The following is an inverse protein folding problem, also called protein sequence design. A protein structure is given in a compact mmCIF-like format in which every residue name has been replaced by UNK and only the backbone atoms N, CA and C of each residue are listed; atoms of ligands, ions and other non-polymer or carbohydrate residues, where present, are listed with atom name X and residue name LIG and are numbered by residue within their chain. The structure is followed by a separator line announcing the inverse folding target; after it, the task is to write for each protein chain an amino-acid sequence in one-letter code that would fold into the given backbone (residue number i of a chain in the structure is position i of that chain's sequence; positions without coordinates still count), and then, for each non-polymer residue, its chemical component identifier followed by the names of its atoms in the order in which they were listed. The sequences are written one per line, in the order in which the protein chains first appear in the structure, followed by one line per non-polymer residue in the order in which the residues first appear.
data_IF_180836099288
#
_entry.id   IF_180836099288
#
_cell.length_a   1.000
_cell.length_b   1.000
_cell.length_c   1.000
_cell.angle_alpha   90.00
_cell.angle_beta   90.00
_cell.angle_gamma   90.00
#
_symmetry.space_group_name_H-M   'P 1'
#
loop_
_entity.id
_entity.type
_entity.pdbx_description
1 polymer ?
#
# COMPACT_ATOMS: atom_id res chain seq x y z
N UNK A 1 55.80 69.81 46.12
CA UNK A 1 54.81 68.19 46.31
C UNK A 1 53.37 68.76 45.81
N UNK A 2 53.10 69.69 44.94
CA UNK A 2 52.18 70.19 44.34
C UNK A 2 51.71 69.52 42.51
N UNK A 3 52.95 68.77 41.85
CA UNK A 3 52.85 68.25 40.72
C UNK A 3 52.39 67.06 40.75
N UNK A 4 52.70 66.17 41.43
CA UNK A 4 51.82 64.70 41.65
C UNK A 4 50.02 64.65 42.35
N UNK A 5 49.92 65.59 42.63
CA UNK A 5 48.41 66.08 43.39
C UNK A 5 47.82 66.74 42.18
N UNK A 6 48.62 67.18 41.66
CA UNK A 6 47.44 67.69 39.48
C UNK A 6 47.56 65.72 39.16
N UNK A 7 48.56 65.41 38.70
CA UNK A 7 48.26 64.41 38.01
C UNK A 7 47.57 63.19 38.44
N UNK A 8 47.45 63.01 40.03
CA UNK A 8 46.48 62.03 40.43
C UNK A 8 45.11 63.01 40.11
N UNK A 9 45.01 63.62 40.46
CA UNK A 9 43.43 64.33 40.18
C UNK A 9 42.80 64.17 39.09
N UNK A 10 44.24 64.32 38.14
CA UNK A 10 43.84 64.45 36.67
C UNK A 10 43.41 62.81 35.91
N UNK A 11 43.50 62.00 36.50
CA UNK A 11 43.56 60.21 35.73
C UNK A 11 42.14 60.13 37.44
N UNK A 12 41.66 60.81 38.10
CA UNK A 12 40.14 60.48 38.99
C UNK A 12 39.19 61.59 37.97
N UNK A 13 39.53 62.50 37.38
CA UNK A 13 38.94 63.33 36.88
C UNK A 13 38.80 62.54 35.68
N UNK A 14 39.56 61.81 34.81
CA UNK A 14 39.33 61.17 33.64
C UNK A 14 38.78 59.97 33.56
N UNK A 15 38.55 59.08 35.27
CA UNK A 15 38.10 58.28 35.30
C UNK A 15 36.59 58.47 35.49
N UNK A 16 36.03 59.37 36.43
CA UNK A 16 35.15 59.71 36.69
C UNK A 16 34.26 60.00 35.10
N UNK A 17 34.80 61.22 34.29
CA UNK A 17 34.21 61.73 33.03
C UNK A 17 33.89 60.31 31.82
N UNK A 18 34.87 59.08 32.13
CA UNK A 18 34.69 57.98 31.28
C UNK A 18 33.27 57.20 32.23
N UNK A 19 33.46 56.80 33.26
CA UNK A 19 32.52 56.62 34.08
C UNK A 19 31.26 57.47 34.15
N UNK A 20 31.33 58.63 33.34
CA UNK A 20 29.72 59.43 33.37
C UNK A 20 29.37 58.95 32.30
N UNK A 21 30.34 58.77 31.35
CA UNK A 21 29.83 59.03 29.90
C UNK A 21 29.29 57.46 29.52
N UNK A 22 29.79 56.07 30.14
CA UNK A 22 29.21 55.21 30.63
C UNK A 22 27.97 54.64 30.93
N UNK A 23 27.66 55.30 32.01
CA UNK A 23 26.18 55.83 33.20
C UNK A 23 25.30 56.29 31.75
N UNK A 24 26.12 57.62 31.20
CA UNK A 24 25.11 58.08 30.36
C UNK A 24 24.47 57.41 29.22
N UNK A 25 25.48 56.91 28.86
CA UNK A 25 24.98 55.52 27.71
C UNK A 25 24.08 54.18 27.82
N UNK A 26 24.35 53.57 29.31
CA UNK A 26 23.53 52.39 29.67
C UNK A 26 21.87 53.34 30.05
N UNK A 27 22.63 54.64 30.80
CA UNK A 27 20.82 54.95 30.83
C UNK A 27 20.00 55.02 29.31
N UNK A 28 20.55 56.06 28.73
CA UNK A 28 20.15 56.05 27.05
C UNK A 28 19.98 54.53 26.77
N UNK A 29 20.55 53.49 26.76
CA UNK A 29 20.62 52.62 25.68
C UNK A 29 19.51 51.57 26.78
N UNK A 30 19.42 51.29 27.91
CA UNK A 30 18.65 50.52 28.46
C UNK A 30 17.31 50.44 28.56
N UNK A 31 16.80 51.28 27.85
CA UNK A 31 15.22 50.95 27.04
C UNK A 31 14.89 50.36 26.13
N UNK A 32 16.46 50.49 25.06
CA UNK A 32 16.51 49.50 23.92
C UNK A 32 16.69 48.15 24.42
N UNK A 33 17.34 48.01 25.20
CA UNK A 33 17.92 46.51 25.82
C UNK A 33 16.86 45.70 26.27
N UNK A 34 16.16 46.31 27.35
CA UNK A 34 14.78 45.82 27.84
C UNK A 34 13.29 45.43 26.68
N UNK A 35 13.64 46.37 25.55
CA UNK A 35 12.71 45.85 24.87
C UNK A 35 13.03 44.94 23.87
N UNK A 36 14.76 44.75 23.61
CA UNK A 36 14.90 43.85 22.64
C UNK A 36 14.99 42.39 23.45
N UNK A 37 14.83 42.60 24.33
CA UNK A 37 15.01 41.38 25.53
C UNK A 37 13.57 40.91 25.67
N UNK A 38 12.47 41.78 25.58
CA UNK A 38 11.08 41.12 25.60
C UNK A 38 10.47 40.95 24.32
N UNK A 39 10.72 41.55 22.91
CA UNK A 39 10.40 40.87 22.15
C UNK A 39 11.11 39.61 21.51
N UNK A 40 12.38 39.51 22.41
CA UNK A 40 13.03 37.98 21.44
C UNK A 40 12.16 37.54 22.73
N UNK A 41 11.67 37.33 23.91
CA UNK A 41 10.98 36.36 24.76
C UNK A 41 9.42 36.13 24.43
N UNK A 42 9.01 37.17 23.80
CA UNK A 42 7.50 36.91 22.84
C UNK A 42 7.79 36.35 21.54
N UNK A 43 9.34 36.04 21.23
CA UNK A 43 9.49 35.95 19.39
C UNK A 43 9.60 34.11 19.72
N UNK A 44 10.29 34.05 20.79
CA UNK A 44 10.58 32.56 21.65
C UNK A 44 9.40 31.66 21.70
N UNK A 45 8.68 32.34 22.32
CA UNK A 45 6.76 31.86 22.98
C UNK A 45 6.20 31.72 21.72
N UNK A 46 5.76 32.76 20.90
CA UNK A 46 5.20 32.75 19.51
C UNK A 46 5.90 31.60 18.45
N UNK A 47 7.44 31.17 18.78
CA UNK A 47 7.33 30.19 17.50
C UNK A 47 7.60 28.73 18.70
N UNK A 48 7.24 28.65 20.11
CA UNK A 48 7.15 27.28 20.88
C UNK A 48 5.69 27.06 20.38
N UNK A 49 4.99 28.12 20.90
CA UNK A 49 3.13 27.99 20.86
C UNK A 49 3.57 27.63 19.08
N UNK A 50 3.26 28.17 17.96
CA UNK A 50 3.60 27.57 16.65
C UNK A 50 3.99 25.96 16.66
N UNK A 51 5.53 25.66 16.85
CA UNK A 51 5.83 24.34 16.80
C UNK A 51 5.13 23.47 17.52
N UNK A 52 4.64 24.00 18.79
CA UNK A 52 3.40 22.99 19.72
C UNK A 52 2.59 22.29 18.95
N UNK A 53 1.40 23.97 18.26
CA UNK A 53 0.45 23.31 17.24
C UNK A 53 1.02 22.25 16.30
N UNK A 54 1.75 22.95 15.30
CA UNK A 54 2.90 22.09 13.98
C UNK A 54 2.54 20.55 14.38
N UNK A 55 3.32 20.20 15.55
CA UNK A 55 3.75 18.95 16.07
C UNK A 55 2.40 18.48 16.31
N UNK A 56 1.53 18.96 16.96
CA UNK A 56 -0.07 18.29 17.59
C UNK A 56 -0.57 17.91 16.37
N UNK A 57 -0.37 18.92 14.47
CA UNK A 57 -1.08 18.51 13.35
C UNK A 57 -0.68 17.79 12.83
N UNK A 58 0.73 17.27 13.03
CA UNK A 58 1.41 16.56 12.29
C UNK A 58 1.40 14.72 13.22
N UNK A 59 1.46 14.91 14.20
CA UNK A 59 0.92 13.91 14.81
C UNK A 59 -0.52 13.58 14.42
N UNK A 60 -1.48 14.22 14.12
CA UNK A 60 -3.05 14.10 14.00
C UNK A 60 -2.57 13.71 12.74
N UNK A 61 -2.26 13.93 11.50
CA UNK A 61 -2.02 14.01 10.01
C UNK A 61 -1.16 12.03 9.75
N UNK A 62 -0.04 11.95 10.54
CA UNK A 62 0.56 10.89 11.17
C UNK A 62 -0.51 9.79 11.40
N UNK A 63 -1.20 9.38 12.17
CA UNK A 63 -2.08 9.05 13.18
C UNK A 63 -3.67 8.67 11.75
N UNK A 64 -4.19 9.45 11.12
CA UNK A 64 -5.02 9.28 10.12
C UNK A 64 -4.42 8.60 8.77
N UNK A 65 -2.97 9.16 8.62
CA UNK A 65 -2.91 8.10 7.51
C UNK A 65 -2.24 6.77 8.01
N UNK A 66 -1.65 6.53 9.05
CA UNK A 66 -1.53 5.31 9.40
C UNK A 66 -2.81 4.35 9.60
N UNK A 67 -3.78 5.41 10.50
CA UNK A 67 -4.96 4.56 10.36
C UNK A 67 -5.62 3.86 9.00
N UNK A 68 -5.55 4.69 7.69
CA UNK A 68 -6.25 4.55 6.50
C UNK A 68 -5.21 3.41 5.68
N UNK A 69 -3.99 3.72 5.79
CA UNK A 69 -2.60 2.33 5.18
C UNK A 69 -3.22 1.04 5.70
N UNK A 70 -3.60 1.05 7.41
CA UNK A 70 -3.70 -0.22 8.18
C UNK A 70 -4.99 -0.96 7.49
N UNK A 71 -6.09 0.06 7.54
CA UNK A 71 -7.86 -0.30 6.92
C UNK A 71 -7.36 -0.98 5.63
N UNK A 72 -6.66 -0.17 4.75
CA UNK A 72 -6.37 -0.46 3.35
C UNK A 72 -5.68 -1.84 3.26
N UNK A 73 -4.48 -1.97 3.42
CA UNK A 73 -3.85 -3.23 3.82
C UNK A 73 -4.63 -4.41 4.37
N UNK A 74 -5.32 -4.04 5.74
CA UNK A 74 -6.13 -5.25 5.72
C UNK A 74 -7.35 -5.50 4.88
N UNK A 75 -7.70 -4.47 4.35
CA UNK A 75 -8.92 -5.20 2.99
C UNK A 75 -8.49 -5.71 1.70
N UNK A 76 -6.57 -5.18 1.48
CA UNK A 76 -6.21 -6.06 0.64
C UNK A 76 -5.64 -7.74 0.65
N UNK A 77 -5.65 -7.47 2.38
CA UNK A 77 -5.19 -8.85 2.56
C UNK A 77 -6.63 -10.09 3.05
N UNK A 78 -7.97 -9.26 2.78
CA UNK A 78 -8.60 -9.85 3.18
C UNK A 78 -9.39 -10.43 1.65
N UNK A 79 -8.89 -9.57 0.68
CA UNK A 79 -9.11 -9.73 -0.92
C UNK A 79 -8.46 -10.97 -1.08
N UNK A 80 -7.01 -11.06 -0.98
CA UNK A 80 -6.08 -11.66 -1.47
C UNK A 80 -6.59 -13.04 -0.49
N UNK A 81 -6.71 -13.30 0.57
CA UNK A 81 -6.97 -14.35 1.10
C UNK A 81 -8.43 -15.13 0.49
N UNK A 82 -9.71 -14.69 -0.01
CA UNK A 82 -10.63 -14.95 -0.31
C UNK A 82 -10.19 -15.23 -2.26
N UNK A 83 -9.23 -14.69 -2.91
CA UNK A 83 -9.33 -14.99 -3.86
C UNK A 83 -8.64 -16.21 -3.97
N UNK A 84 -7.44 -16.29 -3.14
CA UNK A 84 -6.97 -17.87 -2.93
C UNK A 84 -7.86 -18.85 -2.61
N UNK A 85 -8.38 -18.53 -1.89
CA UNK A 85 -10.30 -19.47 -1.77
C UNK A 85 -10.68 -19.90 -2.47
N UNK A 86 -11.03 -19.44 -3.50
CA UNK A 86 -12.14 -19.46 -4.63
C UNK A 86 -11.07 -19.74 -5.77
N UNK A 87 -9.52 -19.45 -5.98
CA UNK A 87 -8.91 -20.44 -7.26
C UNK A 87 -8.33 -21.90 -6.30
N UNK A 88 -8.62 -22.24 -5.02
CA UNK A 88 -8.73 -23.71 -4.60
C UNK A 88 -10.04 -23.94 -5.00
N UNK A 89 -10.75 -23.09 -4.58
CA UNK A 89 -12.56 -24.08 -4.98
C UNK A 89 -12.77 -24.49 -6.31
N UNK A 90 -11.58 -23.76 -6.87
CA UNK A 90 -11.94 -23.84 -8.99
C UNK A 90 -10.83 -24.99 -9.14
N UNK A 91 -9.77 -25.00 -8.49
CA UNK A 91 -9.10 -26.28 -8.09
C UNK A 91 -9.60 -28.12 -7.91
N UNK A 92 -10.42 -27.51 -6.85
CA UNK A 92 -11.45 -28.83 -6.40
C UNK A 92 -12.59 -28.93 -7.49
N UNK A 93 -12.91 -28.31 -7.87
CA UNK A 93 -13.88 -28.68 -9.27
C UNK A 93 -13.79 -28.89 -10.41
N UNK A 94 -12.17 -28.78 -10.90
CA UNK A 94 -11.59 -29.27 -12.13
C UNK A 94 -10.89 -30.78 -11.27
N UNK A 95 -11.06 -31.14 -10.60
CA UNK A 95 -10.23 -32.32 -9.96
C UNK A 95 -11.56 -33.69 -9.85
N UNK A 96 -13.07 -32.44 -9.11
CA UNK A 96 -14.17 -33.43 -9.48
C UNK A 96 -14.57 -33.86 -10.96
N UNK A 97 -14.62 -32.64 -11.65
CA UNK A 97 -14.53 -33.02 -13.30
C UNK A 97 -13.98 -34.17 -13.91
N UNK A 98 -12.73 -34.39 -13.55
CA UNK A 98 -11.91 -35.13 -14.28
C UNK A 98 -11.91 -36.75 -13.40
N UNK A 99 -12.95 -37.05 -12.43
CA UNK A 99 -13.11 -38.21 -11.45
C UNK A 99 -14.21 -38.10 -12.00
N UNK A 100 -15.59 -37.25 -12.84
CA UNK A 100 -16.67 -37.32 -13.41
C UNK A 100 -16.54 -38.12 -14.54
N UNK A 101 -15.17 -37.35 -15.50
CA UNK A 101 -15.23 -37.82 -16.82
C UNK A 101 -14.61 -39.33 -16.22
N UNK A 102 -13.80 -39.76 -15.60
CA UNK A 102 -14.08 -41.24 -15.55
C UNK A 102 -14.39 -41.97 -15.23
N UNK A 103 -15.69 -41.68 -14.15
CA UNK A 103 -16.26 -42.70 -13.93
C UNK A 103 -17.84 -42.24 -15.39
N UNK A 104 -18.13 -41.51 -16.05
CA UNK A 104 -18.62 -41.23 -16.87
C UNK A 104 -18.43 -42.03 -18.23
N UNK A 105 -16.94 -42.23 -18.42
CA UNK A 105 -16.65 -42.76 -19.23
C UNK A 105 -15.26 -43.75 -18.99
N UNK A 106 -16.05 -45.24 -18.78
CA UNK A 106 -15.17 -46.04 -18.22
C UNK A 106 -14.15 -46.66 -19.48
N UNK A 107 -14.43 -46.20 -20.65
CA UNK A 107 -13.47 -46.94 -22.26
C UNK A 107 -12.52 -46.21 -22.36
N UNK A 108 -12.81 -44.23 -21.95
CA UNK A 108 -12.20 -43.69 -22.37
C UNK A 108 -10.76 -43.48 -21.98
N UNK A 109 -9.34 -43.53 -22.55
CA UNK A 109 -7.99 -43.88 -22.47
C UNK A 109 -7.74 -42.78 -21.67
N UNK A 110 -7.21 -43.00 -20.20
CA UNK A 110 -6.96 -42.44 -19.17
C UNK A 110 -5.86 -41.04 -19.94
N UNK A 111 -5.44 -41.02 -20.45
CA UNK A 111 -4.78 -39.76 -21.05
C UNK A 111 -5.67 -38.41 -21.86
N UNK A 112 -6.94 -39.04 -22.09
CA UNK A 112 -7.71 -38.42 -22.66
C UNK A 112 -8.33 -37.43 -21.19
N UNK A 113 -8.82 -38.01 -20.52
CA UNK A 113 -9.03 -37.33 -18.83
C UNK A 113 -8.11 -36.45 -18.90
N UNK A 114 -6.78 -37.07 -18.81
CA UNK A 114 -5.48 -36.40 -18.41
C UNK A 114 -5.39 -34.47 -19.11
N UNK A 115 -5.86 -35.09 -20.48
CA UNK A 115 -5.44 -34.09 -21.66
C UNK A 115 -6.54 -32.57 -20.95
N UNK A 116 -8.05 -32.97 -20.83
CA UNK A 116 -9.06 -32.30 -20.48
C UNK A 116 -8.67 -31.86 -19.38
N UNK A 117 -8.41 -32.19 -18.27
CA UNK A 117 -8.31 -31.75 -16.85
C UNK A 117 -7.04 -30.94 -17.44
N UNK A 118 -5.72 -31.25 -17.76
CA UNK A 118 -4.67 -30.12 -18.15
C UNK A 118 -5.60 -28.93 -18.72
N UNK A 119 -5.82 -28.94 -19.62
CA UNK A 119 -6.67 -28.09 -20.93
C UNK A 119 -6.86 -27.00 -19.90
N UNK A 120 -8.07 -27.44 -18.74
CA UNK A 120 -8.58 -26.71 -17.87
C UNK A 120 -8.12 -26.34 -16.84
N UNK A 121 -6.74 -26.97 -16.41
CA UNK A 121 -6.26 -25.99 -15.23
C UNK A 121 -5.15 -25.17 -16.04
N UNK A 122 -5.02 -25.29 -17.44
CA UNK A 122 -4.15 -24.15 -18.18
C UNK A 122 -4.71 -23.18 -18.12
N UNK A 123 -6.43 -23.22 -18.75
CA UNK A 123 -7.02 -22.01 -18.68
C UNK A 123 -7.29 -21.06 -17.40
N UNK A 124 -7.31 -22.29 -16.34
CA UNK A 124 -7.80 -21.25 -15.28
C UNK A 124 -6.19 -20.42 -14.75
N UNK A 125 -5.24 -21.23 -15.06
CA UNK A 125 -3.80 -20.23 -14.96
C UNK A 125 -3.47 -19.25 -15.23
N UNK A 126 -4.16 -19.45 -17.02
CA UNK A 126 -4.12 -18.18 -17.79
C UNK A 126 -5.02 -16.90 -17.92
N UNK A 127 -6.28 -17.54 -16.75
CA UNK A 127 -6.85 -16.49 -16.35
C UNK A 127 -6.63 -15.81 -15.38
N UNK A 128 -5.93 -16.02 -14.30
CA UNK A 128 -5.30 -16.08 -12.87
C UNK A 128 -4.03 -15.23 -13.37
N UNK A 129 -3.41 -15.62 -13.74
CA UNK A 129 -1.98 -14.55 -14.41
C UNK A 129 -2.25 -13.42 -14.90
N UNK A 130 -2.97 -13.37 -15.83
CA UNK A 130 -3.82 -12.72 -16.87
C UNK A 130 -3.96 -10.93 -15.30
N UNK A 131 -2.79 -9.87 -15.44
CA UNK A 131 -3.01 -8.73 -15.29
C UNK A 131 -3.88 -8.00 -15.58
N UNK A 132 -4.42 -7.71 -16.99
CA UNK A 132 -5.13 -7.18 -17.48
C UNK A 132 -6.57 -7.73 -16.91
N UNK A 133 -7.78 -6.54 -16.86
CA UNK A 133 -9.06 -7.33 -16.70
C UNK A 133 -9.78 -7.16 -17.60
N UNK A 134 -9.71 -7.06 -19.10
CA UNK A 134 -10.06 -7.33 -20.57
C UNK A 134 -9.65 -9.25 -20.53
N UNK A 135 -8.17 -8.85 -21.14
CA UNK A 135 -7.78 -10.25 -20.78
C UNK A 135 -8.39 -11.33 -19.92
N UNK A 136 -8.35 -11.18 -18.73
CA UNK A 136 -9.19 -11.66 -17.31
C UNK A 136 -10.34 -12.09 -18.07
N UNK A 137 -11.06 -11.46 -18.24
CA UNK A 137 -12.51 -11.68 -18.89
C UNK A 137 -13.00 -12.61 -19.80
N UNK A 138 -11.86 -12.06 -21.12
CA UNK A 138 -12.09 -13.38 -22.03
C UNK A 138 -11.34 -14.76 -21.40
N UNK A 139 -10.24 -14.61 -20.99
CA UNK A 139 -10.14 -16.32 -20.31
C UNK A 139 -11.25 -16.84 -19.83
N UNK A 140 -11.48 -15.67 -18.53
CA UNK A 140 -12.64 -16.30 -18.03
C UNK A 140 -13.45 -17.13 -18.51
N UNK A 141 -14.34 -16.21 -19.75
CA UNK A 141 -15.64 -16.83 -20.80
C UNK A 141 -14.47 -18.10 -21.52
N UNK A 142 -13.79 -18.11 -22.37
CA UNK A 142 -12.95 -19.52 -22.16
C UNK A 142 -12.66 -20.33 -21.47
N UNK A 143 -12.86 -20.22 -20.53
CA UNK A 143 -12.65 -21.42 -19.52
C UNK A 143 -14.12 -21.99 -18.94
N UNK A 144 -15.27 -20.88 -18.91
CA UNK A 144 -16.73 -21.56 -18.97
C UNK A 144 -17.15 -22.32 -20.39
N UNK A 145 -17.05 -21.43 -21.67
CA UNK A 145 -17.09 -22.54 -22.41
C UNK A 145 -16.47 -23.77 -22.42
N UNK A 146 -15.06 -23.93 -22.00
CA UNK A 146 -14.94 -25.03 -22.24
C UNK A 146 -15.21 -26.11 -20.97
N UNK A 147 -15.64 -25.33 -19.96
CA UNK A 147 -16.60 -26.55 -18.87
C UNK A 147 -17.65 -26.51 -19.31
N UNK A 148 -18.76 -25.79 -19.99
CA UNK A 148 -19.91 -26.16 -20.09
C UNK A 148 -20.04 -27.44 -21.04
N UNK A 149 -18.60 -27.34 -22.13
CA UNK A 149 -18.75 -28.26 -23.06
C UNK A 149 -18.08 -29.83 -22.46
N UNK A 150 -17.46 -29.68 -21.90
CA UNK A 150 -17.26 -30.74 -21.26
C UNK A 150 -18.46 -31.37 -20.52
N UNK A 151 -19.29 -31.12 -19.47
CA UNK A 151 -20.01 -31.34 -18.94
C UNK A 151 -21.59 -32.04 -19.99
N UNK A 152 -21.85 -31.34 -21.15
CA UNK A 152 -22.62 -31.32 -22.23
C UNK A 152 -22.21 -32.91 -22.72
N UNK A 153 -20.75 -32.86 -22.85
CA UNK A 153 -20.48 -34.33 -23.66
C UNK A 153 -20.27 -35.58 -22.42
N UNK A 154 -19.93 -35.18 -21.12
CA UNK A 154 -20.55 -36.01 -20.18
C UNK A 154 -21.80 -36.35 -19.65
N UNK A 155 -22.33 -35.08 -20.04
CA UNK A 155 -23.64 -36.03 -19.76
C UNK A 155 -24.72 -36.39 -20.84
N UNK A 156 -24.43 -36.09 -22.70
CA UNK A 156 -24.60 -37.12 -23.27
C UNK A 156 -24.32 -37.95 -23.34
N UNK A 157 -23.20 -39.03 -22.67
CA UNK A 157 -22.67 -39.86 -23.03
C UNK A 157 -23.50 -40.84 -21.62
N UNK A 158 -23.96 -40.21 -20.41
CA UNK A 158 -24.56 -40.45 -19.34
C UNK A 158 -26.46 -40.69 -19.89
N UNK A 159 -26.60 -40.24 -20.76
CA UNK A 159 -27.92 -39.83 -21.39
C UNK A 159 -28.22 -41.04 -22.39
N UNK A 160 -27.58 -41.67 -23.02
CA UNK A 160 -27.61 -43.05 -23.88
C UNK A 160 -27.47 -42.77 -25.19
N UNK A 161 -26.89 -41.52 -25.34
CA UNK A 161 -26.58 -41.22 -26.99
C UNK A 161 -25.04 -41.96 -27.00
N UNK A 162 -25.08 -43.02 -27.58
CA UNK A 162 -24.10 -43.70 -28.50
C UNK A 162 -23.17 -44.28 -27.21
N UNK A 163 -22.96 -45.69 -27.39
CA UNK A 163 -22.34 -46.32 -26.16
C UNK A 163 -20.50 -46.23 -26.86
N UNK A 164 -20.08 -45.89 -28.15
CA UNK A 164 -18.78 -45.25 -28.48
C UNK A 164 -18.17 -44.31 -28.42
N UNK A 165 -19.16 -43.31 -28.24
CA UNK A 165 -18.48 -41.90 -28.61
C UNK A 165 -17.63 -41.13 -27.43
N UNK A 166 -16.61 -40.40 -28.25
CA UNK A 166 -15.35 -39.95 -27.42
C UNK A 166 -16.21 -38.59 -27.66
N UNK A 167 -15.47 -37.85 -26.30
CA UNK A 167 -15.93 -36.21 -26.05
C UNK A 167 -15.30 -35.26 -27.10
N UNK A 168 -16.20 -34.91 -28.45
CA UNK A 168 -15.28 -34.64 -29.68
C UNK A 168 -15.51 -33.19 -29.64
N UNK A 169 -16.74 -33.17 -29.19
CA UNK A 169 -16.85 -31.35 -28.81
C UNK A 169 -15.86 -30.67 -28.29
N UNK A 170 -15.31 -31.41 -26.77
CA UNK A 170 -14.53 -31.24 -25.97
C UNK A 170 -13.43 -30.86 -26.44
N UNK A 171 -12.70 -31.96 -27.53
CA UNK A 171 -11.59 -32.27 -27.46
C UNK A 171 -11.44 -31.30 -29.30
N UNK A 172 -12.48 -31.18 -30.06
CA UNK A 172 -12.33 -29.42 -30.97
C UNK A 172 -12.16 -28.54 -30.40
N UNK A 173 -12.77 -28.37 -29.18
CA UNK A 173 -12.22 -26.93 -28.89
C UNK A 173 -10.79 -27.10 -27.97
N UNK A 174 -10.19 -27.88 -27.68
CA UNK A 174 -8.89 -28.18 -27.14
C UNK A 174 -7.76 -27.63 -28.68
N UNK A 175 -7.76 -28.73 -29.26
CA UNK A 175 -7.87 -28.35 -31.12
C UNK A 175 -7.47 -27.01 -31.60
N UNK A 176 -8.55 -25.94 -31.35
CA UNK A 176 -9.16 -24.72 -31.65
C UNK A 176 -8.55 -23.93 -31.79
N UNK A 177 -7.64 -23.59 -30.12
CA UNK A 177 -6.66 -23.05 -29.87
C UNK A 177 -5.28 -23.25 -30.33
#
# INVERSE_FOLDING_TARGET
MTILKRWVISIISLFHSVKDENLRWQQANQHGLIKLKHDRILAEKALEAELKKRSAQLEHDISLLKTKHDAELSMFKTKCKQDIKDYKQYLDALDQLKSSIQTSYTHLPEAIAFTIHHHAKYLLNRMWEAEDFEQKMQQEMQLIRFMTTVHEDARSYLEGATTENLPEKTLNLIRQQ
#
